data_IF_045568380509
#
_entry.id   IF_045568380509
#
_cell.length_a   1.000
_cell.length_b   1.000
_cell.length_c   1.000
_cell.angle_alpha   90.00
_cell.angle_beta   90.00
_cell.angle_gamma   90.00
#
_symmetry.space_group_name_H-M   'P 1'
#
loop_
_entity.id
_entity.type
_entity.pdbx_description
1 polymer ?
#
# COMPACT_ATOMS: atom_id res chain seq x y z
N UNK A 1 20.73 3.27 21.40
CA UNK A 1 19.13 2.50 21.97
C UNK A 1 18.73 1.13 21.27
N UNK A 2 19.35 0.64 20.18
CA UNK A 2 18.81 -0.11 19.34
C UNK A 2 18.83 -2.01 20.64
N UNK A 3 19.54 -1.35 21.16
CA UNK A 3 20.54 -2.66 22.16
C UNK A 3 18.66 -3.16 23.17
N UNK A 4 18.72 -2.25 23.86
CA UNK A 4 17.69 -1.92 25.13
C UNK A 4 16.33 -2.75 24.86
N UNK A 5 15.77 -2.99 23.50
CA UNK A 5 14.47 -3.18 23.32
C UNK A 5 14.33 -4.52 23.39
N UNK A 6 15.80 -4.91 23.16
CA UNK A 6 15.82 -6.66 22.92
C UNK A 6 15.56 -7.58 24.52
N UNK A 7 16.08 -6.59 25.35
CA UNK A 7 16.26 -6.81 26.70
C UNK A 7 14.97 -6.38 27.39
N UNK A 8 13.95 -5.59 26.65
CA UNK A 8 12.73 -5.28 27.34
C UNK A 8 11.49 -6.32 27.16
N UNK A 9 11.87 -6.95 26.42
CA UNK A 9 11.22 -8.59 25.77
C UNK A 9 11.79 -9.91 26.26
N UNK A 10 12.59 -9.61 26.78
CA UNK A 10 13.60 -11.00 27.17
C UNK A 10 14.10 -11.63 26.09
N UNK A 11 13.91 -11.00 24.86
CA UNK A 11 14.73 -11.78 23.64
C UNK A 11 15.84 -11.31 23.55
N UNK A 12 16.49 -12.32 23.33
CA UNK A 12 18.38 -12.11 22.61
C UNK A 12 18.29 -11.67 21.83
N UNK A 13 19.47 -10.66 21.13
CA UNK A 13 19.05 -10.07 19.81
C UNK A 13 19.32 -10.88 19.02
N UNK A 14 19.93 -11.80 18.64
CA UNK A 14 20.00 -13.13 17.77
C UNK A 14 19.57 -14.77 17.83
N UNK A 15 18.17 -14.24 18.59
CA UNK A 15 17.22 -15.55 19.08
C UNK A 15 16.66 -15.70 17.89
N UNK A 16 16.63 -17.60 17.24
CA UNK A 16 15.98 -18.05 16.32
C UNK A 16 14.48 -17.42 16.31
N UNK A 17 13.60 -17.13 17.43
CA UNK A 17 12.44 -16.81 17.95
C UNK A 17 12.05 -15.37 16.81
N UNK A 18 12.99 -13.94 16.69
CA UNK A 18 13.18 -12.92 15.88
C UNK A 18 13.08 -13.22 14.36
N UNK A 19 13.96 -14.03 14.15
CA UNK A 19 14.19 -14.73 12.93
C UNK A 19 12.86 -15.55 12.22
N UNK A 20 11.56 -16.07 12.80
CA UNK A 20 10.53 -16.84 12.87
C UNK A 20 9.70 -15.74 12.80
N UNK A 21 9.66 -14.88 13.65
CA UNK A 21 8.59 -13.68 13.75
C UNK A 21 8.78 -13.10 12.66
N UNK A 22 10.55 -12.94 11.98
CA UNK A 22 10.23 -11.91 10.98
C UNK A 22 9.73 -12.73 9.94
N UNK A 23 9.98 -13.67 9.52
CA UNK A 23 9.73 -15.25 8.44
C UNK A 23 7.82 -14.42 8.60
N UNK A 24 7.47 -14.51 9.76
CA UNK A 24 5.92 -14.64 9.49
C UNK A 24 5.58 -13.41 9.29
N UNK A 25 6.18 -12.57 9.39
CA UNK A 25 5.63 -11.07 8.93
C UNK A 25 6.01 -11.04 7.13
N UNK A 26 6.76 -11.30 6.66
CA UNK A 26 6.93 -11.55 5.41
C UNK A 26 6.39 -12.17 4.56
N UNK A 27 5.79 -13.21 5.58
CA UNK A 27 5.02 -14.11 4.50
C UNK A 27 3.28 -13.56 4.47
N UNK A 28 3.27 -13.03 5.29
CA UNK A 28 1.78 -12.08 5.27
C UNK A 28 1.89 -10.86 4.72
N UNK A 29 2.89 -10.16 4.61
CA UNK A 29 3.28 -9.24 3.33
C UNK A 29 2.73 -9.86 2.01
N UNK A 30 3.88 -10.50 1.80
CA UNK A 30 3.77 -11.21 0.79
C UNK A 30 2.22 -11.67 0.01
N UNK A 31 1.46 -12.98 1.07
CA UNK A 31 0.04 -13.38 0.75
C UNK A 31 -0.83 -11.94 0.64
N UNK A 32 -0.64 -11.40 1.51
CA UNK A 32 -2.09 -10.15 1.45
C UNK A 32 -1.60 -8.93 0.31
N UNK A 33 -0.42 -8.83 -0.21
CA UNK A 33 0.28 -8.27 -1.38
C UNK A 33 -0.03 -8.75 -2.29
N UNK A 34 -0.09 -9.72 -2.74
CA UNK A 34 -0.77 -11.06 -4.30
C UNK A 34 -2.18 -11.37 -3.86
N UNK A 35 -3.04 -11.82 -3.12
CA UNK A 35 -4.31 -11.23 -3.05
C UNK A 35 -5.04 -10.22 -3.08
N UNK A 36 -4.09 -8.62 -2.79
CA UNK A 36 -4.06 -7.25 -2.58
C UNK A 36 -4.76 -6.93 -4.50
N UNK A 37 -3.42 -7.93 -5.40
CA UNK A 37 -3.79 -7.57 -7.06
C UNK A 37 -4.50 -8.57 -7.60
N UNK A 38 -5.26 -9.58 -6.89
CA UNK A 38 -6.59 -10.35 -7.47
C UNK A 38 -7.83 -9.69 -7.34
N UNK A 39 -8.07 -9.67 -5.97
CA UNK A 39 -9.52 -8.88 -5.56
C UNK A 39 -10.14 -7.93 -6.52
N UNK A 40 -11.57 -8.35 -6.42
CA UNK A 40 -12.08 -6.73 -7.24
C UNK A 40 -12.62 -5.76 -6.30
N UNK A 41 -13.55 -6.40 -4.71
CA UNK A 41 -13.79 -5.86 -4.15
C UNK A 41 -13.07 -4.41 -3.24
N UNK A 42 -13.97 -3.27 -3.54
CA UNK A 42 -12.54 -2.10 -2.78
C UNK A 42 -12.88 -2.02 -1.46
N UNK A 43 -13.30 -2.70 -0.60
CA UNK A 43 -13.28 -2.72 0.81
C UNK A 43 -12.54 -3.85 1.35
N UNK A 44 -12.43 -4.74 0.01
CA UNK A 44 -11.07 -6.41 0.45
C UNK A 44 -10.14 -5.72 0.35
N UNK A 45 -9.95 -4.83 -0.98
CA UNK A 45 -8.58 -3.78 -1.12
C UNK A 45 -8.03 -3.54 -0.29
N UNK A 46 -8.50 -2.84 0.20
CA UNK A 46 -8.11 -1.39 1.27
C UNK A 46 -8.10 -2.05 2.32
N UNK A 47 -8.63 -3.40 2.65
CA UNK A 47 -7.89 -3.97 4.18
C UNK A 47 -7.17 -4.87 3.88
N UNK A 48 -6.75 -5.16 3.04
CA UNK A 48 -5.63 -6.04 2.55
C UNK A 48 -4.62 -5.12 2.75
N UNK A 49 -4.68 -3.97 2.67
CA UNK A 49 -3.45 -2.72 3.07
C UNK A 49 -3.51 -2.69 4.20
N UNK A 50 -4.39 -2.89 5.28
CA UNK A 50 -3.80 -2.12 6.51
C UNK A 50 -3.21 -3.68 7.06
N UNK A 51 -3.28 -4.67 6.97
CA UNK A 51 -2.91 -5.80 7.20
C UNK A 51 -1.58 -5.73 6.93
N UNK A 52 -1.22 -5.84 5.48
CA UNK A 52 0.14 -5.55 5.59
C UNK A 52 0.93 -4.53 5.70
N UNK A 53 0.38 -2.96 6.15
CA UNK A 53 0.96 -2.21 6.59
C UNK A 53 1.70 -2.55 8.07
N UNK A 54 0.37 -3.34 8.67
CA UNK A 54 0.66 -3.47 10.21
C UNK A 54 1.64 -4.51 10.60
N UNK A 55 1.67 -5.60 9.23
CA UNK A 55 2.86 -6.27 9.37
C UNK A 55 4.14 -5.81 9.25
N UNK A 56 4.33 -4.88 8.57
CA UNK A 56 5.18 -3.75 8.24
C UNK A 56 5.52 -2.98 9.51
N UNK A 57 4.62 -2.95 10.66
CA UNK A 57 5.15 -2.29 11.64
C UNK A 57 5.62 -3.22 12.89
N UNK A 58 5.12 -4.15 12.47
CA UNK A 58 5.54 -5.94 13.69
C UNK A 58 7.31 -5.91 12.46
N UNK A 59 7.47 -5.93 11.49
CA UNK A 59 9.13 -5.75 11.04
C UNK A 59 9.75 -5.28 11.42
N UNK A 60 9.30 -3.93 11.97
CA UNK A 60 9.98 -2.53 12.67
C UNK A 60 10.25 -2.94 14.09
N UNK A 61 9.42 -2.90 14.93
CA UNK A 61 9.45 -4.29 16.04
C UNK A 61 10.46 -5.34 16.15
N UNK A 62 10.68 -5.74 15.49
CA UNK A 62 11.41 -7.11 15.22
C UNK A 62 12.86 -6.29 14.99
N UNK A 63 13.01 -5.11 14.63
CA UNK A 63 14.51 -4.91 14.67
C UNK A 63 15.08 -3.68 15.92
N UNK A 64 13.76 -3.75 16.53
CA UNK A 64 14.03 -3.18 17.72
C UNK A 64 14.39 -1.10 17.86
N UNK A 65 13.49 -0.84 16.82
CA UNK A 65 13.31 0.89 16.23
C UNK A 65 11.99 1.26 16.65
N UNK A 66 11.70 1.06 17.91
CA UNK A 66 10.28 1.04 18.29
C UNK A 66 9.26 2.91 18.20
N UNK A 67 10.83 3.86 18.05
CA UNK A 67 10.21 5.01 17.84
C UNK A 67 9.51 5.02 16.54
N UNK A 68 10.30 4.60 15.42
CA UNK A 68 9.92 4.26 14.21
C UNK A 68 8.83 3.72 13.76
N UNK A 69 8.25 2.65 14.35
CA UNK A 69 6.89 1.40 14.85
C UNK A 69 5.67 2.26 14.89
N UNK A 70 6.37 3.61 16.13
CA UNK A 70 5.36 4.40 16.86
C UNK A 70 4.66 5.49 15.48
N UNK A 71 5.89 6.10 15.01
CA UNK A 71 5.66 7.13 14.00
C UNK A 71 5.14 6.59 12.36
N UNK A 72 5.21 4.90 12.44
CA UNK A 72 4.40 4.25 11.27
C UNK A 72 2.93 3.95 11.71
N UNK A 73 2.71 3.56 13.20
CA UNK A 73 0.92 3.47 13.34
C UNK A 73 0.63 4.57 13.32
N UNK A 74 1.01 5.89 13.97
CA UNK A 74 0.20 7.48 13.79
C UNK A 74 -0.25 7.52 12.52
N UNK A 75 0.65 7.42 11.58
CA UNK A 75 0.58 8.40 10.29
C UNK A 75 0.04 7.29 8.95
N UNK A 76 -0.35 6.14 9.37
CA UNK A 76 -0.74 4.97 8.62
C UNK A 76 -2.62 5.04 9.39
N UNK A 77 -2.63 5.52 10.65
CA UNK A 77 -3.77 5.58 11.31
C UNK A 77 -4.33 6.34 10.30
N UNK A 78 -3.91 7.89 10.23
CA UNK A 78 -4.05 9.11 9.86
C UNK A 78 -4.51 8.75 8.44
N UNK A 79 -3.77 8.07 7.70
CA UNK A 79 -3.95 7.76 6.08
C UNK A 79 -5.15 6.72 6.07
N UNK A 80 -5.50 6.02 6.55
CA UNK A 80 -5.99 5.04 6.63
C UNK A 80 -7.78 5.45 7.13
N UNK A 81 -8.20 6.04 7.79
CA UNK A 81 -9.17 6.71 7.99
C UNK A 81 -9.65 7.85 6.55
N UNK A 82 -8.36 8.86 6.43
CA UNK A 82 -8.50 9.39 5.09
C UNK A 82 -9.29 8.65 3.53
N UNK A 83 -8.39 7.43 3.68
CA UNK A 83 -8.83 6.68 2.10
C UNK A 83 -9.91 5.99 2.65
N UNK A 84 -10.71 5.10 4.21
CA UNK A 84 -11.72 4.86 4.32
C UNK A 84 -12.88 5.91 3.93
N UNK A 85 -12.64 6.88 4.60
CA UNK A 85 -13.74 7.66 4.00
C UNK A 85 -13.74 7.99 2.87
N UNK A 86 -12.62 8.80 1.82
CA UNK A 86 -12.91 8.16 0.45
C UNK A 86 -13.73 7.39 0.11
N UNK A 87 -12.96 5.98 -0.12
CA UNK A 87 -13.87 4.94 -0.09
C UNK A 87 -15.45 4.52 -0.10
N UNK A 88 -15.53 5.09 1.18
CA UNK A 88 -17.13 5.18 1.91
C UNK A 88 -17.58 5.98 0.81
N UNK A 89 -17.48 7.53 0.44
CA UNK A 89 -17.86 8.25 -0.18
C UNK A 89 -18.16 7.40 -1.85
N UNK A 90 -16.99 6.67 -2.59
CA UNK A 90 -17.49 6.35 -3.65
C UNK A 90 -18.39 5.13 -3.51
N UNK A 91 -18.33 4.53 -2.65
CA UNK A 91 -19.40 3.40 -2.15
C UNK A 91 -21.02 3.65 -2.28
N UNK A 92 -21.08 4.75 -1.66
CA UNK A 92 -22.19 5.44 -1.19
C UNK A 92 -22.76 6.20 -2.96
N UNK A 93 -21.97 6.40 -3.58
CA UNK A 93 -22.59 7.69 -4.88
C UNK A 93 -22.16 6.04 -6.10
N UNK A 94 -22.06 4.47 -5.62
CA UNK A 94 -22.40 3.47 -6.34
C UNK A 94 -23.94 2.97 -5.71
N UNK A 95 -24.74 3.87 -5.13
CA UNK A 95 -25.53 2.88 -4.51
C UNK A 95 -25.45 2.09 -3.53
N UNK A 96 -24.12 1.54 -3.11
CA UNK A 96 -23.62 0.56 -2.61
C UNK A 96 -22.61 -0.66 -2.87
N UNK A 97 -22.71 -0.30 -4.13
CA UNK A 97 -21.72 -1.26 -5.18
C UNK A 97 -20.30 -1.31 -4.81
N UNK A 98 -19.80 -2.67 -4.41
CA UNK A 98 -18.39 -2.75 -3.80
C UNK A 98 -17.44 -3.30 -4.48
N UNK A 99 -17.68 -3.82 -5.66
CA UNK A 99 -16.89 -4.27 -6.71
C UNK A 99 -16.76 -3.20 -7.84
N UNK A 100 -15.35 -3.27 -8.23
CA UNK A 100 -14.74 -2.24 -9.63
C UNK A 100 -15.59 -2.00 -10.68
N UNK A 101 -16.60 -3.16 -10.81
CA UNK A 101 -17.28 -2.96 -12.01
C UNK A 101 -18.63 -1.83 -11.77
N UNK A 102 -18.86 -2.06 -10.59
CA UNK A 102 -19.77 -0.77 -9.95
C UNK A 102 -19.86 0.36 -9.60
N UNK A 103 -18.41 0.85 -9.17
CA UNK A 103 -17.63 1.62 -8.88
C UNK A 103 -17.27 2.74 -10.45
N UNK A 104 -17.64 3.54 -10.98
CA UNK A 104 -17.69 3.94 -12.06
C UNK A 104 -17.69 5.72 -11.49
N UNK A 105 -17.00 6.48 -11.91
CA UNK A 105 -16.81 7.85 -11.39
C UNK A 105 -16.99 8.86 -12.64
N UNK A 106 -17.78 9.78 -12.53
CA UNK A 106 -17.92 10.69 -13.08
C UNK A 106 -16.62 12.14 -12.66
N UNK A 107 -16.08 12.24 -13.47
CA UNK A 107 -15.09 13.89 -13.29
C UNK A 107 -16.31 15.26 -13.39
N UNK A 108 -16.77 15.34 -14.09
CA UNK A 108 -18.02 16.37 -14.06
C UNK A 108 -18.16 17.12 -12.61
N UNK A 109 -17.38 18.15 -12.74
CA UNK A 109 -17.91 19.10 -11.64
C UNK A 109 -16.67 19.17 -10.05
N UNK A 110 -15.72 17.75 -10.03
CA UNK A 110 -15.05 17.75 -9.14
C UNK A 110 -13.27 17.62 -8.88
N UNK A 111 -12.96 18.07 -10.00
CA UNK A 111 -11.55 17.63 -10.34
C UNK A 111 -10.55 17.90 -9.49
N UNK A 112 -10.67 18.87 -8.34
CA UNK A 112 -10.13 19.07 -7.01
C UNK A 112 -9.95 17.45 -6.17
N UNK A 113 -11.29 16.96 -6.27
CA UNK A 113 -11.34 15.52 -5.01
C UNK A 113 -10.34 14.61 -6.10
N UNK A 114 -10.02 14.53 -7.00
CA UNK A 114 -9.81 13.61 -8.12
C UNK A 114 -8.04 13.86 -7.89
N UNK A 115 -7.77 14.81 -7.52
CA UNK A 115 -6.34 15.77 -6.87
C UNK A 115 -5.63 15.22 -5.99
N UNK A 116 -7.16 15.44 -4.99
CA UNK A 116 -6.50 14.70 -3.49
C UNK A 116 -6.63 13.26 -3.28
N UNK A 117 -7.27 12.46 -4.28
CA UNK A 117 -7.26 11.47 -3.94
C UNK A 117 -6.06 10.75 -4.65
N UNK A 118 -5.59 11.17 -5.58
CA UNK A 118 -3.95 11.12 -6.21
C UNK A 118 -2.79 11.57 -5.34
N UNK A 119 -3.11 12.29 -4.57
CA UNK A 119 -2.12 12.75 -3.99
C UNK A 119 -2.16 11.69 -2.24
N UNK A 120 -3.05 11.11 -1.88
CA UNK A 120 -3.44 10.31 -1.25
C UNK A 120 -3.17 8.88 -1.44
N UNK A 121 -2.97 8.32 -2.85
CA UNK A 121 -2.41 7.19 -3.70
C UNK A 121 -0.78 6.94 -3.61
N UNK A 122 -0.64 8.18 -4.26
CA UNK A 122 1.51 8.59 -4.36
C UNK A 122 1.53 8.53 -3.06
N UNK A 123 0.94 9.32 -1.82
CA UNK A 123 1.49 9.57 -0.80
C UNK A 123 1.47 7.60 -0.27
N UNK A 124 0.55 6.52 -0.14
CA UNK A 124 0.57 5.70 0.27
C UNK A 124 1.60 4.61 -0.83
N UNK A 125 1.70 5.20 -1.91
CA UNK A 125 3.53 4.05 -2.34
C UNK A 125 4.46 4.61 -1.97
N UNK A 126 4.81 5.89 -1.51
CA UNK A 126 5.54 6.60 -1.03
C UNK A 126 6.61 7.33 -2.16
N UNK A 127 6.14 7.82 -2.85
CA UNK A 127 7.04 9.18 -4.09
C UNK A 127 7.61 10.27 -3.30
N UNK A 128 9.08 10.39 -3.84
CA UNK A 128 9.90 10.88 -2.87
C UNK A 128 9.01 12.66 -2.70
N UNK A 129 10.04 13.31 -1.30
CA UNK A 129 9.68 13.75 -0.60
C UNK A 129 8.16 13.73 -0.29
N UNK A 130 7.76 12.61 0.37
CA UNK A 130 6.00 12.61 0.76
C UNK A 130 6.70 11.95 2.25
N UNK A 131 5.35 12.33 3.10
CA UNK A 131 5.75 11.95 4.99
C UNK A 131 5.77 10.35 4.54
N UNK A 132 5.40 9.63 3.45
CA UNK A 132 5.89 7.58 3.80
C UNK A 132 6.91 7.15 2.73
N UNK A 133 7.62 8.42 1.69
CA UNK A 133 9.03 7.65 1.66
C UNK A 133 10.33 7.71 2.54
N UNK A 134 10.35 9.01 3.44
CA UNK A 134 11.21 9.30 4.58
C UNK A 134 11.38 7.91 5.34
N UNK A 135 10.22 7.29 5.88
CA UNK A 135 9.94 6.04 6.80
C UNK A 135 10.40 4.89 6.09
N UNK A 136 9.81 4.67 4.66
CA UNK A 136 10.43 3.95 4.16
C UNK A 136 11.91 3.29 3.75
N UNK A 137 12.32 4.49 3.66
CA UNK A 137 13.73 5.07 3.53
C UNK A 137 14.82 4.44 5.04
N UNK A 138 14.51 5.19 5.88
CA UNK A 138 14.67 4.68 7.09
C UNK A 138 14.72 3.48 7.56
N UNK A 139 13.63 2.76 7.32
CA UNK A 139 13.37 1.20 7.61
C UNK A 139 14.62 0.62 6.77
N UNK A 140 15.06 0.74 5.45
CA UNK A 140 15.48 0.19 4.65
C UNK A 140 17.17 0.31 5.01
N UNK A 141 17.64 1.57 5.54
CA UNK A 141 18.90 1.76 5.64
C UNK A 141 18.90 1.25 7.31
N UNK A 142 18.19 1.43 8.42
CA UNK A 142 18.46 0.95 9.62
C UNK A 142 18.36 -0.71 8.76
N UNK A 143 17.96 -1.75 8.47
CA UNK A 143 17.64 -2.95 7.83
C UNK A 143 18.91 -2.95 7.22
N UNK A 144 19.88 -2.49 6.34
CA UNK A 144 21.10 -2.87 6.01
C UNK A 144 22.21 -3.04 6.73
N UNK A 145 21.77 -1.57 7.86
CA UNK A 145 23.38 -1.68 8.72
C UNK A 145 23.21 -2.45 9.51
N UNK A 146 22.09 -3.46 10.27
CA UNK A 146 22.13 -4.14 11.07
C UNK A 146 22.61 -5.89 10.46
N UNK A 147 24.43 -5.73 10.09
CA UNK A 147 25.03 -6.99 9.72
C UNK A 147 24.60 -8.50 10.20
N UNK A 148 23.57 -8.53 10.53
CA UNK A 148 23.16 -9.63 10.99
C UNK A 148 22.11 -10.58 9.52
N UNK A 149 21.63 -10.17 8.62
CA UNK A 149 20.64 -10.65 8.04
C UNK A 149 21.26 -10.73 6.12
N UNK A 150 20.60 -12.24 6.12
CA UNK A 150 20.70 -12.66 4.50
C UNK A 150 20.12 -12.12 3.47
N UNK A 151 21.08 -12.00 2.49
CA UNK A 151 20.35 -11.40 1.54
C UNK A 151 19.26 -11.76 0.85
N UNK A 152 18.60 -13.03 1.09
CA UNK A 152 16.98 -13.40 1.00
C UNK A 152 16.16 -12.13 1.93
N UNK A 153 16.55 -12.08 2.66
CA UNK A 153 15.45 -11.44 3.80
C UNK A 153 15.35 -9.69 2.98
N UNK A 154 16.60 -9.23 2.81
CA UNK A 154 16.67 -8.14 2.08
C UNK A 154 15.59 -8.01 0.37
N UNK A 155 15.97 -9.32 0.01
CA UNK A 155 14.95 -9.69 -1.34
C UNK A 155 13.37 -9.52 -0.92
N UNK A 156 13.35 -10.42 0.24
CA UNK A 156 11.77 -10.25 0.18
C UNK A 156 11.50 -8.35 0.79
N UNK A 157 12.25 -7.83 1.90
CA UNK A 157 12.12 -6.62 1.69
C UNK A 157 11.97 -5.55 0.79
N UNK A 158 12.20 -6.15 -0.32
CA UNK A 158 12.52 -5.61 -2.02
C UNK A 158 11.18 -5.86 -2.40
N UNK A 159 10.81 -7.39 -2.84
CA UNK A 159 9.38 -7.48 -3.25
C UNK A 159 7.96 -6.77 -2.58
N UNK A 160 8.26 -6.63 -1.24
CA UNK A 160 7.13 -5.86 -0.54
C UNK A 160 6.92 -4.73 -0.32
N UNK A 161 7.26 -3.83 -0.55
CA UNK A 161 7.14 -2.26 -0.94
C UNK A 161 7.02 -2.03 -2.91
N UNK A 162 7.65 -2.92 -3.62
CA UNK A 162 7.34 -3.21 -5.06
C UNK A 162 5.33 -3.28 -5.03
N UNK A 163 5.45 -4.39 -4.85
CA UNK A 163 3.71 -4.81 -4.57
C UNK A 163 2.95 -3.41 -3.38
N UNK A 164 3.45 -2.85 -2.64
CA UNK A 164 2.60 -1.49 -2.05
C UNK A 164 2.63 -0.73 -2.87
N UNK A 165 3.67 -0.34 -3.80
CA UNK A 165 3.44 0.20 -5.00
C UNK A 165 2.55 0.17 -5.83
N UNK A 166 2.47 -1.26 -6.53
CA UNK A 166 1.38 -1.95 -7.63
C UNK A 166 0.42 -1.90 -6.77
N UNK A 167 -0.06 -2.34 -5.01
CA UNK A 167 -1.25 -2.00 -5.23
C UNK A 167 -2.05 -0.65 -5.04
N UNK A 168 -1.07 0.57 -4.53
CA UNK A 168 -1.66 2.05 -4.62
C UNK A 168 -1.75 2.71 -6.25
N UNK A 169 -0.99 1.83 -7.21
CA UNK A 169 -1.24 2.22 -8.38
C UNK A 169 -2.27 1.35 -9.15
N UNK A 170 -2.78 -0.03 -8.64
CA UNK A 170 -3.71 -0.33 -9.12
C UNK A 170 -5.35 0.22 -8.62
N UNK A 171 -4.97 0.49 -7.00
CA UNK A 171 -6.31 1.34 -6.71
C UNK A 171 -6.76 2.64 -7.10
N UNK A 172 -5.42 3.17 -7.30
CA UNK A 172 -6.25 4.29 -8.51
C UNK A 172 -6.98 4.28 -9.84
N UNK A 173 -5.70 3.13 -10.24
CA UNK A 173 -6.42 2.87 -12.08
C UNK A 173 -8.25 2.07 -11.48
N UNK A 174 -8.35 1.44 -10.52
CA UNK A 174 -9.87 1.12 -9.95
C UNK A 174 -10.61 2.51 -9.92
N UNK A 175 -10.26 3.34 -8.95
CA UNK A 175 -10.98 4.61 -8.85
C UNK A 175 -11.45 5.63 -10.03
N UNK A 176 -9.97 5.67 -10.60
CA UNK A 176 -10.13 6.56 -12.01
C UNK A 176 -10.37 5.53 -13.05
N UNK A 177 -11.04 4.52 -13.05
CA UNK A 177 -12.00 3.37 -13.90
C UNK A 177 -12.41 4.09 -15.29
N UNK A 178 -12.61 3.71 -16.33
CA UNK A 178 -13.07 3.87 -17.34
C UNK A 178 -14.15 5.07 -17.50
N UNK A 179 -13.69 6.05 -17.51
CA UNK A 179 -14.44 7.42 -18.11
C UNK A 179 -15.58 6.94 -19.00
N UNK A 180 -16.81 7.14 -18.46
CA UNK A 180 -18.27 6.60 -18.47
C UNK A 180 -19.31 7.56 -18.38
N UNK A 181 -20.53 8.08 -18.93
CA UNK A 181 -20.93 9.04 -19.38
C UNK A 181 -22.19 8.88 -17.95
N UNK A 182 -22.05 7.56 -17.11
CA UNK A 182 -23.18 7.15 -16.41
C UNK A 182 -23.46 8.11 -14.95
N UNK A 183 -25.00 8.61 -14.77
CA UNK A 183 -25.16 9.01 -13.87
C UNK A 183 -24.52 9.78 -12.45
N UNK A 184 -23.09 9.32 -12.31
CA UNK A 184 -22.89 9.30 -10.50
C UNK A 184 -21.80 10.33 -10.23
N UNK A 185 -22.22 11.49 -10.00
CA UNK A 185 -21.25 12.73 -9.70
C UNK A 185 -21.06 12.45 -7.68
N UNK A 186 -19.40 12.99 -7.64
CA UNK A 186 -18.76 12.83 -5.89
C UNK A 186 -20.07 13.76 -5.07
N UNK A 187 -20.22 13.22 -4.26
CA UNK A 187 -21.23 13.99 -3.64
C UNK A 187 -20.96 14.74 -2.37
N UNK A 188 -19.49 14.40 -1.82
CA UNK A 188 -18.62 15.27 -0.99
C UNK A 188 -17.38 16.30 -1.67
N UNK A 189 -17.84 17.59 -0.51
CA UNK A 189 -17.27 18.43 -0.98
C UNK A 189 -15.68 18.26 -0.28
N UNK A 190 -14.87 17.82 -0.50
CA UNK A 190 -13.66 17.03 0.01
C UNK A 190 -12.51 18.22 0.22
N UNK A 191 -12.83 19.63 0.06
CA UNK A 191 -11.71 20.47 0.00
C UNK A 191 -10.86 20.81 1.59
N UNK A 192 -11.71 20.01 2.55
CA UNK A 192 -11.33 19.70 4.37
C UNK A 192 -10.55 18.81 4.21
N UNK A 193 -10.77 17.57 3.41
CA UNK A 193 -10.03 16.59 3.34
C UNK A 193 -8.81 16.70 2.81
N UNK A 194 -8.87 17.01 1.70
CA UNK A 194 -7.86 17.24 0.88
C UNK A 194 -6.27 18.90 1.42
N UNK A 195 -7.13 19.48 2.24
CA UNK A 195 -6.40 20.03 3.63
C UNK A 195 -5.69 19.40 4.25
N UNK A 196 -6.28 18.16 5.09
CA UNK A 196 -5.86 17.47 6.08
C UNK A 196 -4.76 16.13 5.31
N UNK A 197 -4.91 15.91 4.05
CA UNK A 197 -4.15 14.87 3.73
C UNK A 197 -2.82 15.63 3.22
N UNK A 198 -2.78 17.12 3.24
CA UNK A 198 -1.86 17.67 2.67
C UNK A 198 -0.92 18.07 4.23
N UNK A 199 -1.51 18.33 5.32
CA UNK A 199 -0.75 18.39 6.59
C UNK A 199 0.08 17.20 7.22
N UNK A 200 -0.96 16.02 7.20
CA UNK A 200 -0.59 14.60 7.43
C UNK A 200 0.55 14.25 6.75
N UNK A 201 1.33 14.46 5.18
CA UNK A 201 2.03 14.06 4.71
C UNK A 201 3.44 15.44 5.44
N UNK A 202 3.32 16.53 5.25
CA UNK A 202 3.83 17.56 5.93
C UNK A 202 4.61 17.19 7.81
N UNK A 203 3.47 16.95 8.37
CA UNK A 203 3.74 16.70 9.98
C UNK A 203 4.37 14.50 9.70
N UNK A 204 3.88 14.25 8.89
CA UNK A 204 4.87 12.98 8.44
C UNK A 204 6.29 12.83 8.07
N UNK A 205 6.51 14.10 6.99
CA UNK A 205 7.95 14.25 7.35
C UNK A 205 8.49 14.89 7.82
N UNK A 206 7.75 15.71 9.11
CA UNK A 206 8.69 16.41 9.84
C UNK A 206 9.10 16.13 11.37
N UNK A 207 8.20 15.07 11.82
CA UNK A 207 8.06 14.15 12.64
C UNK A 207 10.19 12.85 12.49
N UNK A 208 9.39 12.53 10.93
CA UNK A 208 10.75 11.73 10.90
C UNK A 208 11.78 12.72 10.45
N UNK A 209 12.07 13.76 10.18
CA UNK A 209 13.21 14.70 10.26
C UNK A 209 13.82 15.58 11.46
N UNK A 210 13.08 15.35 12.57
CA UNK A 210 13.28 15.81 13.91
C UNK A 210 13.89 14.26 14.42
N UNK A 211 13.38 13.69 14.25
CA UNK A 211 14.09 12.26 15.26
C UNK A 211 14.95 11.65 14.73
N UNK A 212 15.17 12.06 13.64
CA UNK A 212 16.53 11.26 12.77
C UNK A 212 17.27 12.46 11.90
N UNK A 213 18.33 13.13 12.58
CA UNK A 213 18.99 13.73 11.51
C UNK A 213 20.30 13.61 11.46
N UNK A 214 21.53 13.50 9.96
CA UNK A 214 20.93 14.24 8.81
C UNK A 214 20.70 12.86 8.14
N UNK A 215 19.06 12.69 7.60
CA UNK A 215 19.93 11.61 6.37
C UNK A 215 20.55 12.11 5.16
N UNK A 216 21.06 11.37 4.64
CA UNK A 216 22.13 11.82 3.33
C UNK A 216 21.19 11.21 1.76
N UNK A 217 20.21 11.87 1.80
CA UNK A 217 19.63 11.92 0.78
C UNK A 217 19.80 11.51 -0.47
N UNK A 218 21.30 11.55 -0.98
CA UNK A 218 22.36 11.53 -2.55
C UNK A 218 23.23 10.05 -1.75
N UNK A 219 22.42 8.77 -1.09
CA UNK A 219 23.43 7.78 -0.60
C UNK A 219 23.08 6.46 -2.21
N UNK A 220 23.66 5.75 -2.11
CA UNK A 220 23.50 4.62 -2.93
C UNK A 220 22.07 4.10 -3.05
N UNK A 221 21.77 3.93 -1.46
CA UNK A 221 20.84 3.19 -1.08
C UNK A 221 19.65 3.75 -1.98
N UNK A 222 19.87 5.31 -1.54
CA UNK A 222 18.34 6.47 -2.35
C UNK A 222 17.94 5.95 -3.31
N UNK A 223 18.97 5.69 -4.59
CA UNK A 223 18.83 4.90 -6.15
C UNK A 223 18.03 3.28 -6.04
N UNK A 224 18.32 2.77 -5.15
CA UNK A 224 17.36 1.63 -4.57
C UNK A 224 15.74 1.57 -4.13
N UNK A 225 15.51 2.57 -3.34
CA UNK A 225 14.35 3.26 -3.07
C UNK A 225 13.49 3.33 -4.97
N UNK A 226 14.23 4.65 -5.05
CA UNK A 226 13.61 5.23 -6.46
C UNK A 226 13.48 4.14 -7.48
N UNK A 227 14.29 3.22 -7.63
CA UNK A 227 14.24 2.31 -8.69
C UNK A 227 13.33 1.01 -8.50
N UNK A 228 13.04 0.90 -7.20
CA UNK A 228 11.77 -0.08 -6.71
C UNK A 228 10.15 0.77 -6.80
N UNK A 229 10.18 2.07 -6.54
CA UNK A 229 8.94 3.14 -7.36
C UNK A 229 8.66 2.81 -8.60
N UNK A 230 9.52 2.84 -9.30
CA UNK A 230 9.08 2.69 -10.65
C UNK A 230 8.93 1.42 -11.23
N UNK A 231 9.64 0.13 -10.73
CA UNK A 231 9.12 -0.93 -10.84
C UNK A 231 7.51 -1.70 -10.24
N UNK A 232 7.23 -0.76 -9.13
CA UNK A 232 6.16 -1.40 -8.45
C UNK A 232 5.00 -0.09 -9.01
N UNK A 233 5.51 1.08 -10.18
CA UNK A 233 4.23 1.89 -10.70
C UNK A 233 3.82 0.71 -12.04
N UNK A 234 5.07 0.54 -13.00
CA UNK A 234 5.15 -0.61 -13.85
C UNK A 234 4.25 -1.81 -13.69
N UNK A 235 4.37 -2.48 -12.40
CA UNK A 235 4.00 -3.61 -12.14
C UNK A 235 2.02 -3.38 -12.05
N UNK A 236 2.03 -2.08 -11.07
CA UNK A 236 0.70 -1.82 -11.09
C UNK A 236 -0.19 -0.97 -12.27
N UNK A 237 0.38 -0.57 -13.20
CA UNK A 237 -0.18 -0.15 -14.51
C UNK A 237 -0.31 -1.54 -14.89
N UNK A 238 0.27 -2.26 -15.42
CA UNK A 238 0.43 -3.54 -16.03
C UNK A 238 -0.98 -4.42 -15.55
N UNK A 239 -0.77 -4.30 -14.48
CA UNK A 239 -2.09 -5.85 -13.74
C UNK A 239 -3.26 -4.83 -13.34
N UNK A 240 -3.24 -3.60 -13.32
CA UNK A 240 -4.52 -2.65 -13.68
C UNK A 240 -5.66 -2.46 -14.45
N UNK A 241 -4.29 -2.49 -16.03
CA UNK A 241 -4.54 -2.42 -17.73
C UNK A 241 -5.53 -3.47 -17.57
N UNK A 242 -4.68 -4.68 -17.81
CA UNK A 242 -4.97 -6.03 -18.11
C UNK A 242 -6.49 -6.45 -17.13
N UNK A 243 -6.55 -5.80 -15.92
CA UNK A 243 -8.13 -6.37 -15.43
C UNK A 243 -8.92 -5.47 -15.81
N UNK A 244 -8.67 -4.30 -16.32
CA UNK A 244 -9.83 -3.62 -17.52
C UNK A 244 -10.24 -4.00 -18.74
N UNK A 245 -9.25 -4.86 -19.22
CA UNK A 245 -9.24 -5.69 -20.98
C UNK A 245 -10.29 -6.90 -20.62
N UNK A 246 -9.86 -7.94 -19.53
CA UNK A 246 -11.25 -8.55 -19.17
C UNK A 246 -12.91 -8.32 -18.82
N UNK A 247 -12.60 -7.66 -18.75
CA UNK A 247 -14.12 -6.73 -19.00
C UNK A 247 -15.20 -6.94 -20.57
N UNK A 248 -14.32 -7.41 -21.04
CA UNK A 248 -15.20 -7.35 -22.61
C UNK A 248 -16.37 -9.38 -22.38
N UNK A 249 -15.98 -10.15 -22.13
CA UNK A 249 -16.21 -11.18 -22.66
C UNK A 249 -17.15 -12.18 -22.01
N UNK A 250 -16.50 -12.05 -20.65
CA UNK A 250 -17.25 -13.12 -19.54
C UNK A 250 -18.19 -11.96 -18.44
N UNK A 251 -19.43 -12.80 -18.05
CA UNK A 251 -20.61 -12.21 -17.17
C UNK A 251 -20.33 -12.51 -15.55
N UNK A 252 -20.01 -10.92 -15.51
CA UNK A 252 -20.17 -10.21 -13.98
C UNK A 252 -21.16 -11.22 -13.15
N UNK A 253 -21.13 -12.46 -12.56
CA UNK A 253 -21.85 -12.96 -11.67
C UNK A 253 -21.67 -13.52 -10.40
N UNK A 254 -20.47 -14.36 -10.43
CA UNK A 254 -19.99 -14.77 -9.01
C UNK A 254 -18.59 -14.02 -8.41
N UNK A 255 -18.88 -13.07 -8.01
CA UNK A 255 -18.45 -12.70 -6.64
C UNK A 255 -17.38 -12.92 -6.52
N UNK A 256 -15.98 -12.71 -7.19
CA UNK A 256 -14.96 -12.68 -6.83
C UNK A 256 -14.02 -13.94 -6.96
N UNK A 257 -14.90 -15.11 -7.31
CA UNK A 257 -14.91 -16.35 -7.16
C UNK A 257 -14.25 -16.89 -8.78
N UNK A 258 -14.29 -15.98 -10.06
CA UNK A 258 -13.89 -16.02 -11.36
C UNK A 258 -12.89 -16.66 -11.73
N UNK A 259 -12.00 -16.30 -10.34
CA UNK A 259 -10.61 -16.84 -11.02
C UNK A 259 -10.25 -18.57 -11.10
N UNK A 260 -10.60 -18.66 -10.17
CA UNK A 260 -10.66 -20.31 -9.92
C UNK A 260 -11.64 -21.01 -10.72
N UNK A 261 -13.19 -20.68 -11.00
CA UNK A 261 -13.41 -21.33 -12.25
C UNK A 261 -12.86 -21.18 -13.65
N UNK A 262 -12.27 -19.95 -13.72
CA UNK A 262 -11.35 -19.87 -15.46
C UNK A 262 -10.51 -20.74 -15.44
N UNK A 263 -9.62 -21.10 -14.26
CA UNK A 263 -8.30 -21.80 -14.07
C UNK A 263 -9.11 -23.10 -14.76
N UNK A 264 -10.21 -23.27 -13.44
CA UNK A 264 -10.70 -24.92 -14.00
C UNK A 264 -10.67 -25.16 -14.94
N UNK A 265 -12.11 -24.15 -16.13
CA UNK A 265 -12.40 -24.13 -17.01
C UNK A 265 -11.12 -24.20 -18.17
N UNK A 266 -10.33 -23.09 -17.83
CA UNK A 266 -9.28 -23.79 -19.12
C UNK A 266 -8.64 -25.11 -18.90
N UNK A 267 -8.48 -25.95 -17.59
CA UNK A 267 -7.92 -26.93 -17.50
C UNK A 267 -8.75 -28.26 -18.39
N UNK A 268 -10.26 -27.67 -18.14
CA UNK A 268 -10.67 -29.02 -18.63
C UNK A 268 -11.29 -28.67 -19.99
N UNK A 269 -11.08 -27.24 -20.72
CA UNK A 269 -11.23 -27.37 -22.22
C UNK A 269 -9.91 -27.34 -23.26
N UNK A 270 -8.57 -28.01 -22.33
CA UNK A 270 -7.83 -28.80 -22.97
C UNK A 270 -7.43 -30.10 -22.74
N UNK A 271 -8.28 -31.56 -22.12
CA UNK A 271 -8.91 -32.53 -22.32
C UNK A 271 -9.55 -32.63 -22.99
#
# INVERSE_FOLDING_TARGET
MVGSYYYLIGLGKNSYLVYFFQCCCFLTIVITSVCSLYYSDVKQLVALSTSKNISWVFLILSIGDYVLAFVQLLVHAVRKCLLFTLVGDYISSSYGGQDKNQINTKIYGKVFGLIYLFVLLVGLSGFPFMGLYFRKHVFLDRYTNIGFFSILFLFLVICGFIMSCAYSVRLFIILFGYLSFSVYSLRVDFNMIGLVVMISSIVGKYMCFLIYRPYRFFSFLSFFVLFRLLFGVVVGVVVGCNYIKYRRDWLGKLFGVDFLIDMYNRYVLYI
#
